data_IF_160068839816
#
_entry.id   IF_160068839816
#
_cell.length_a   1.000
_cell.length_b   1.000
_cell.length_c   1.000
_cell.angle_alpha   90.00
_cell.angle_beta   90.00
_cell.angle_gamma   90.00
#
_symmetry.space_group_name_H-M   'P 1'
#
loop_
_entity.id
_entity.type
_entity.pdbx_description
1 polymer ?
#
# COMPACT_ATOMS: atom_id res chain seq x y z
N UNK A 1 46.49 12.47 -3.47
CA UNK A 1 46.40 12.23 -4.74
C UNK A 1 45.06 11.03 -4.71
N UNK A 2 43.88 10.92 -5.44
CA UNK A 2 43.56 11.87 -6.56
C UNK A 2 41.78 11.63 -6.44
N UNK A 3 41.14 12.91 -6.74
CA UNK A 3 39.52 12.96 -6.85
C UNK A 3 38.99 12.98 -7.88
N UNK A 4 38.36 12.02 -7.99
CA UNK A 4 37.16 11.89 -9.06
C UNK A 4 35.46 10.88 -8.35
N UNK A 5 34.31 11.78 -8.15
CA UNK A 5 33.96 12.80 -8.91
C UNK A 5 32.67 12.08 -9.63
N UNK A 6 31.34 11.63 -9.38
CA UNK A 6 29.96 11.80 -10.46
C UNK A 6 29.60 10.78 -10.88
N UNK A 7 28.41 9.57 -11.09
CA UNK A 7 27.07 11.23 -11.55
C UNK A 7 26.26 9.27 -11.25
N UNK A 8 25.04 10.00 -10.80
CA UNK A 8 23.88 9.76 -11.06
C UNK A 8 23.45 8.87 -11.83
N UNK A 9 23.09 7.85 -11.20
CA UNK A 9 22.33 6.92 -11.93
C UNK A 9 21.89 5.43 -11.25
N UNK A 10 21.88 5.08 -9.62
CA UNK A 10 20.93 4.23 -9.20
C UNK A 10 19.65 4.03 -8.60
N UNK A 11 19.13 3.37 -9.76
CA UNK A 11 17.88 3.06 -10.36
C UNK A 11 17.32 2.61 -9.02
N UNK A 12 16.02 3.24 -8.59
CA UNK A 12 14.61 2.62 -8.10
C UNK A 12 14.50 1.36 -7.83
N UNK A 13 15.46 0.24 -7.61
CA UNK A 13 15.77 -0.80 -7.72
C UNK A 13 16.37 -1.94 -6.58
N UNK A 14 15.99 -0.87 -5.26
CA UNK A 14 17.22 -1.67 -4.44
C UNK A 14 15.33 -1.10 -3.22
N UNK A 15 14.95 -2.33 -2.18
CA UNK A 15 13.43 -2.31 -1.82
C UNK A 15 12.37 -2.44 -2.27
N UNK A 16 12.14 -3.98 -2.39
CA UNK A 16 10.86 -4.31 -2.85
C UNK A 16 11.35 -6.03 -2.56
N UNK A 17 12.42 -6.16 -2.27
CA UNK A 17 12.72 -8.43 -2.05
C UNK A 17 12.92 -8.02 -0.69
N UNK A 18 13.73 -7.22 -0.38
CA UNK A 18 14.36 -7.47 1.54
C UNK A 18 13.59 -6.47 2.32
N UNK A 19 11.99 -6.56 2.84
CA UNK A 19 11.50 -5.66 3.85
C UNK A 19 11.79 -6.48 4.89
N UNK A 20 13.07 -6.42 5.54
CA UNK A 20 12.77 -7.76 7.03
C UNK A 20 11.36 -7.28 7.34
N UNK A 21 11.03 -7.93 8.47
CA UNK A 21 9.99 -7.89 9.28
C UNK A 21 9.60 -6.35 10.03
N UNK A 22 8.70 -5.22 8.89
CA UNK A 22 8.15 -4.40 9.48
C UNK A 22 7.98 -4.10 10.44
N UNK A 23 7.91 -3.62 11.42
CA UNK A 23 6.33 -2.90 12.35
C UNK A 23 5.44 -2.90 11.51
N UNK A 24 4.33 -3.33 12.27
CA UNK A 24 3.62 -3.00 12.02
C UNK A 24 3.09 -1.57 11.38
N UNK A 25 2.70 -1.25 10.12
CA UNK A 25 2.61 0.62 9.53
C UNK A 25 1.35 1.00 10.74
N UNK A 26 2.09 2.11 11.08
CA UNK A 26 1.50 3.29 11.30
C UNK A 26 -0.43 3.52 10.49
N UNK A 27 -1.27 3.20 10.83
CA UNK A 27 -2.13 3.81 9.99
C UNK A 27 -2.45 5.34 9.87
N UNK A 28 -2.63 4.96 8.54
CA UNK A 28 -3.01 6.76 8.11
C UNK A 28 -4.37 6.58 7.42
N UNK A 29 -4.82 7.57 6.94
CA UNK A 29 -6.22 7.85 6.36
C UNK A 29 -6.24 7.28 4.61
N UNK A 30 -7.19 6.64 4.37
CA UNK A 30 -6.80 6.15 2.78
C UNK A 30 -7.14 7.60 1.33
N UNK A 31 -7.58 8.27 2.59
CA UNK A 31 -7.78 9.78 1.53
C UNK A 31 -6.95 10.43 1.30
N UNK A 32 -6.13 10.44 2.22
CA UNK A 32 -5.02 11.51 1.77
C UNK A 32 -3.82 10.67 1.63
N UNK A 33 -3.51 9.49 1.94
CA UNK A 33 -2.36 8.56 1.23
C UNK A 33 -1.98 8.43 0.52
N UNK A 34 -0.42 9.03 0.16
CA UNK A 34 0.07 8.74 -1.01
C UNK A 34 0.18 7.16 -1.37
N UNK A 35 0.49 7.31 -3.18
CA UNK A 35 0.33 5.68 -3.55
C UNK A 35 1.29 4.78 -3.45
N UNK A 36 2.78 4.91 -2.50
CA UNK A 36 3.69 4.43 -1.83
C UNK A 36 3.04 4.19 -0.31
N UNK A 37 2.93 4.99 -0.01
CA UNK A 37 1.83 4.85 1.58
C UNK A 37 0.75 3.72 1.45
N UNK A 38 -0.02 3.70 0.20
CA UNK A 38 -1.17 2.28 0.27
C UNK A 38 -0.28 1.20 -0.05
N UNK A 39 0.88 1.44 -1.31
CA UNK A 39 1.89 0.24 -1.68
C UNK A 39 2.49 -0.77 -0.38
N UNK A 40 3.39 0.15 0.25
CA UNK A 40 3.70 -0.37 1.71
C UNK A 40 2.90 -0.92 2.59
N UNK A 41 1.20 -0.77 2.74
CA UNK A 41 0.24 -1.10 3.70
C UNK A 41 -0.04 -2.27 3.28
N UNK A 42 -0.57 -2.12 1.77
CA UNK A 42 -0.53 -3.72 0.82
C UNK A 42 -0.23 -4.81 0.92
N UNK A 43 1.61 -4.18 0.81
CA UNK A 43 2.33 -4.92 0.80
C UNK A 43 2.67 -5.94 2.36
N UNK A 44 2.56 -5.19 3.58
CA UNK A 44 2.88 -5.57 4.99
C UNK A 44 1.61 -6.34 5.02
N UNK A 45 0.40 -6.59 4.44
CA UNK A 45 -1.01 -7.42 4.51
C UNK A 45 -0.76 -8.68 3.86
N UNK A 46 0.14 -8.43 2.57
CA UNK A 46 0.34 -9.87 1.78
C UNK A 46 1.39 -10.43 2.77
N UNK A 47 2.85 -9.82 2.54
CA UNK A 47 3.78 -10.58 3.23
C UNK A 47 3.49 -11.26 4.12
N UNK A 48 2.62 -10.51 5.24
CA UNK A 48 2.12 -11.20 6.30
C UNK A 48 0.74 -12.10 6.46
N UNK A 49 0.43 -12.55 5.30
CA UNK A 49 -0.48 -13.76 5.03
C UNK A 49 -1.83 -13.47 5.56
N UNK A 50 -2.05 -11.95 5.67
CA UNK A 50 -3.41 -11.67 6.47
C UNK A 50 -4.78 -11.52 5.70
N UNK A 51 -5.51 -12.41 6.04
CA UNK A 51 -6.82 -12.41 5.49
C UNK A 51 -6.94 -12.90 3.59
N UNK A 52 -5.74 -13.57 3.45
CA UNK A 52 -5.82 -14.06 2.11
C UNK A 52 -5.00 -12.17 1.02
N UNK A 53 -4.18 -11.71 1.66
CA UNK A 53 -3.90 -10.69 1.01
C UNK A 53 -2.75 -11.33 -0.09
N UNK A 54 -1.90 -12.47 0.19
CA UNK A 54 -0.88 -12.79 -0.47
C UNK A 54 -1.65 -12.95 -2.09
N UNK A 55 -2.56 -13.15 -2.20
CA UNK A 55 -3.07 -13.53 -3.69
C UNK A 55 -3.59 -12.64 -4.18
N UNK A 56 -3.58 -11.29 -3.98
CA UNK A 56 -3.97 -9.89 -4.48
C UNK A 56 -2.67 -9.30 -5.33
N UNK A 57 -3.08 -8.72 -6.58
CA UNK A 57 -2.03 -7.71 -7.32
C UNK A 57 -2.08 -6.27 -6.78
N UNK A 58 -0.83 -6.37 -6.00
CA UNK A 58 -0.54 -5.45 -4.84
C UNK A 58 -0.22 -4.12 -6.10
N UNK A 59 0.41 -3.80 -7.26
CA UNK A 59 0.23 -3.01 -8.12
C UNK A 59 -0.71 -2.87 -8.46
N UNK A 60 -2.04 -3.70 -9.29
CA UNK A 60 -3.16 -3.03 -9.58
C UNK A 60 -4.05 -2.12 -8.69
N UNK A 61 -3.92 -3.07 -7.22
CA UNK A 61 -4.90 -2.42 -6.18
C UNK A 61 -4.65 -1.19 -5.99
N UNK A 62 -2.89 -1.01 -5.72
CA UNK A 62 -2.74 0.67 -5.60
C UNK A 62 -2.97 1.43 -6.09
N UNK A 63 -2.67 1.06 -7.99
CA UNK A 63 -3.20 1.73 -9.40
C UNK A 63 -4.68 2.56 -8.60
N UNK A 64 -5.62 1.54 -8.28
CA UNK A 64 -7.40 1.71 -8.33
C UNK A 64 -7.29 2.29 -7.13
N UNK A 65 -7.25 2.06 -6.33
CA UNK A 65 -7.43 2.74 -5.05
C UNK A 65 -6.54 4.39 -4.90
N UNK A 66 -5.03 4.50 -4.97
CA UNK A 66 -5.14 5.91 -5.65
C UNK A 66 -6.06 6.40 -6.80
N UNK A 67 -5.85 6.12 -7.71
CA UNK A 67 -6.78 7.23 -8.22
C UNK A 67 -8.38 7.08 -8.07
N UNK A 68 -8.77 6.53 -7.05
CA UNK A 68 -10.30 6.41 -6.77
C UNK A 68 -10.57 7.85 -6.06
N UNK A 69 -11.72 8.54 -6.35
CA UNK A 69 -12.44 9.26 -5.50
C UNK A 69 -12.80 9.08 -4.25
N UNK A 70 -11.89 9.58 -3.16
CA UNK A 70 -12.12 9.44 -1.98
C UNK A 70 -12.77 10.45 -0.96
N UNK A 71 -12.31 11.62 -1.50
CA UNK A 71 -13.25 12.49 -0.89
C UNK A 71 -14.25 12.66 0.24
N UNK A 72 -15.51 11.62 -0.29
CA UNK A 72 -16.76 11.54 0.36
C UNK A 72 -16.78 9.99 1.00
N UNK A 73 -15.66 9.51 1.03
CA UNK A 73 -15.45 7.89 1.87
C UNK A 73 -15.92 7.86 3.63
N UNK A 74 -16.80 7.38 4.12
CA UNK A 74 -17.23 7.28 5.35
C UNK A 74 -16.60 5.78 6.43
N UNK A 75 -16.29 5.38 5.24
CA UNK A 75 -15.99 3.68 5.53
C UNK A 75 -14.61 3.30 4.68
N UNK A 76 -14.20 2.42 4.59
CA UNK A 76 -13.12 1.27 3.87
C UNK A 76 -13.92 0.76 2.84
N UNK A 77 -15.55 0.51 3.16
CA UNK A 77 -16.36 -0.41 2.27
C UNK A 77 -16.26 -0.15 0.57
N UNK A 78 -15.75 1.30 0.19
CA UNK A 78 -16.24 1.31 -1.20
C UNK A 78 -14.94 0.67 -1.92
N UNK A 79 -13.96 0.55 -1.21
CA UNK A 79 -12.73 -0.24 -1.33
C UNK A 79 -13.40 -1.69 -2.27
N UNK A 80 -14.38 -2.44 -1.72
CA UNK A 80 -14.86 -4.01 -2.12
C UNK A 80 -15.61 -3.32 -3.46
N UNK A 81 -15.86 -2.22 -3.75
CA UNK A 81 -16.66 -2.23 -5.37
C UNK A 81 -15.70 -1.97 -6.77
N UNK A 82 -14.07 -1.69 -6.37
CA UNK A 82 -13.22 -1.06 -6.94
C UNK A 82 -12.66 -2.12 -8.12
N UNK A 83 -13.43 -3.53 -7.80
CA UNK A 83 -12.80 -4.31 -8.66
C UNK A 83 -11.14 -4.73 -8.32
N UNK A 84 -10.68 -4.21 -7.57
CA UNK A 84 -9.30 -4.36 -7.03
C UNK A 84 -8.62 -5.40 -6.67
N UNK A 85 -9.53 -6.77 -6.58
CA UNK A 85 -9.15 -8.25 -5.58
C UNK A 85 -9.33 -7.88 -4.30
N UNK A 86 -9.95 -6.68 -3.64
CA UNK A 86 -10.24 -6.17 -2.39
C UNK A 86 -11.75 -6.66 -2.29
N UNK A 87 -12.23 -7.72 -1.37
CA UNK A 87 -13.56 -7.92 -1.29
C UNK A 87 -14.25 -7.18 -0.26
N UNK A 88 -15.62 -7.41 0.47
CA UNK A 88 -15.96 -7.25 2.07
C UNK A 88 -15.20 -7.86 3.32
N UNK A 89 -14.64 -9.08 2.40
CA UNK A 89 -14.45 -9.93 3.90
C UNK A 89 -12.73 -9.62 3.97
N UNK A 90 -12.41 -8.56 3.04
CA UNK A 90 -10.92 -8.54 3.40
C UNK A 90 -10.65 -7.07 3.83
N UNK A 91 -11.89 -6.43 4.27
CA UNK A 91 -11.91 -4.86 4.43
C UNK A 91 -11.79 -4.62 6.14
N UNK A 92 -11.99 -6.27 7.06
CA UNK A 92 -11.42 -6.39 8.62
C UNK A 92 -9.95 -5.97 8.08
N UNK A 93 -9.45 -6.69 7.58
CA UNK A 93 -7.69 -6.37 7.60
C UNK A 93 -7.77 -5.24 6.90
N UNK A 94 -7.77 -4.20 6.09
CA UNK A 94 -7.48 -3.15 5.88
C UNK A 94 -8.06 -2.51 7.20
N UNK A 95 -8.60 -1.92 8.07
CA UNK A 95 -8.82 -1.30 9.32
C UNK A 95 -7.18 -1.63 9.80
N UNK A 96 -6.74 -2.95 9.93
CA UNK A 96 -5.24 -2.44 10.63
C UNK A 96 -4.59 -1.79 10.35
N UNK A 97 -4.47 -1.10 8.94
CA UNK A 97 -3.49 -0.52 8.22
C UNK A 97 -3.90 1.11 7.40
N UNK A 98 -5.47 0.80 7.47
CA UNK A 98 -5.60 2.62 6.96
C UNK A 98 -7.54 2.45 7.75
N UNK A 99 -7.58 4.35 8.22
CA UNK A 99 -8.60 4.53 8.40
C UNK A 99 -9.69 5.44 7.47
N UNK A 100 -11.01 5.68 7.44
CA UNK A 100 -11.53 6.48 6.64
C UNK A 100 -11.58 7.84 6.87
N UNK A 101 -10.59 8.35 8.12
CA UNK A 101 -10.70 9.73 8.45
C UNK A 101 -9.76 10.57 7.89
N UNK A 102 -9.65 11.78 7.62
CA UNK A 102 -8.74 12.46 7.66
C UNK A 102 -7.98 12.92 8.44
#
# INVERSE_FOLDING_TARGET
MLQVRSLLGKSFNIVINDLPQLPPPKIVSIKSASRDEIFIRLSYLSKSQIDGFEAIDIEKSCDVIFSASKGKWKSLNPISKLECGIDTTKIKALKKVFSAIA
#
